data_IF_036832456411
#
_entry.id   IF_036832456411
#
_cell.length_a   1.000
_cell.length_b   1.000
_cell.length_c   1.000
_cell.angle_alpha   90.00
_cell.angle_beta   90.00
_cell.angle_gamma   90.00
#
_symmetry.space_group_name_H-M   'P 1'
#
loop_
_entity.id
_entity.type
_entity.pdbx_description
1 polymer ?
#
# COMPACT_ATOMS: atom_id res chain seq x y z
N UNK A 1 23.93 -9.77 -11.65
CA UNK A 1 23.55 -10.87 -11.97
C UNK A 1 21.81 -10.43 -11.42
N UNK A 2 20.62 -10.77 -12.31
CA UNK A 2 19.64 -10.23 -11.80
C UNK A 2 19.14 -10.79 -11.09
N UNK A 3 18.17 -10.24 -9.86
CA UNK A 3 17.61 -10.56 -8.68
C UNK A 3 16.49 -10.70 -8.87
N UNK A 4 16.12 -12.14 -9.26
CA UNK A 4 15.16 -12.31 -9.40
C UNK A 4 14.00 -12.10 -8.63
N UNK A 5 14.14 -13.00 -7.33
CA UNK A 5 13.59 -13.17 -5.93
C UNK A 5 13.34 -11.22 -5.79
N UNK A 6 13.70 -10.54 -5.15
CA UNK A 6 13.43 -8.86 -5.42
C UNK A 6 12.42 -8.68 -6.73
N UNK A 7 12.89 -8.89 -7.73
CA UNK A 7 11.82 -8.57 -8.63
C UNK A 7 10.51 -9.27 -9.01
N UNK A 8 10.60 -9.96 -8.57
CA UNK A 8 9.19 -11.03 -8.11
C UNK A 8 8.00 -10.41 -7.12
N UNK A 9 9.10 -10.03 -5.77
CA UNK A 9 8.34 -9.35 -5.04
C UNK A 9 7.77 -7.95 -5.34
N UNK A 10 8.33 -7.11 -5.85
CA UNK A 10 7.91 -5.82 -6.47
C UNK A 10 7.03 -6.32 -7.40
N UNK A 11 6.90 -6.74 -8.34
CA UNK A 11 5.74 -7.20 -9.12
C UNK A 11 4.65 -7.58 -8.67
N UNK A 12 4.49 -8.56 -7.83
CA UNK A 12 3.65 -9.00 -6.54
C UNK A 12 2.80 -7.60 -6.02
N UNK A 13 4.00 -6.75 -5.38
CA UNK A 13 3.74 -5.44 -4.62
C UNK A 13 2.72 -4.55 -5.80
N UNK A 14 3.12 -4.42 -7.31
CA UNK A 14 2.71 -3.55 -8.60
C UNK A 14 0.84 -4.45 -8.48
N UNK A 15 0.90 -5.56 -8.54
CA UNK A 15 -0.30 -6.60 -8.45
C UNK A 15 -0.77 -6.10 -7.34
N UNK A 16 -0.63 -6.44 -6.76
CA UNK A 16 -1.75 -6.29 -5.13
C UNK A 16 -2.10 -4.34 -5.39
N UNK A 17 -1.13 -3.51 -5.28
CA UNK A 17 -1.80 -2.18 -5.31
C UNK A 17 -2.84 -2.02 -6.90
N UNK A 18 -2.40 -2.28 -7.77
CA UNK A 18 -3.80 -2.18 -8.88
C UNK A 18 -4.82 -2.84 -8.60
N UNK A 19 -4.85 -4.07 -7.85
CA UNK A 19 -5.88 -4.62 -7.67
C UNK A 19 -7.06 -3.93 -6.09
N UNK A 20 -6.55 -3.41 -5.52
CA UNK A 20 -6.92 -2.60 -4.53
C UNK A 20 -7.36 -1.25 -5.30
N UNK A 21 -6.43 -0.52 -6.08
CA UNK A 21 -7.18 0.29 -6.78
C UNK A 21 -8.27 0.06 -7.54
N UNK A 22 -8.43 -1.13 -8.08
CA UNK A 22 -9.42 -1.54 -9.28
C UNK A 22 -10.46 -1.82 -8.40
N UNK A 23 -10.13 -2.16 -7.46
CA UNK A 23 -11.90 -2.85 -6.36
C UNK A 23 -11.92 -1.64 -5.45
N UNK A 24 -11.24 -0.24 -5.09
CA UNK A 24 -11.71 1.14 -5.33
C UNK A 24 -12.48 1.27 -6.23
N UNK A 25 -11.80 1.64 -7.55
CA UNK A 25 -12.97 2.28 -8.57
C UNK A 25 -14.05 1.43 -9.25
N UNK A 26 -14.33 0.19 -8.96
CA UNK A 26 -15.77 -0.57 -8.81
C UNK A 26 -16.51 -0.49 -7.80
N UNK A 27 -16.25 0.40 -6.55
CA UNK A 27 -16.74 0.64 -5.58
C UNK A 27 -16.80 -0.76 -4.35
N UNK A 28 -15.94 -1.33 -4.69
CA UNK A 28 -15.99 -2.87 -3.51
C UNK A 28 -15.30 -2.66 -2.49
N UNK A 29 -14.36 -1.42 -2.38
CA UNK A 29 -14.23 -0.84 -1.13
C UNK A 29 -13.68 0.49 -1.39
N UNK A 30 -14.19 1.44 -0.08
CA UNK A 30 -13.57 2.52 0.08
C UNK A 30 -12.38 3.26 0.48
N UNK A 31 -12.03 4.28 0.04
CA UNK A 31 -10.79 4.77 -0.13
C UNK A 31 -10.70 4.87 1.88
N UNK A 32 -11.35 5.12 2.73
CA UNK A 32 -11.71 5.27 4.36
C UNK A 32 -11.24 4.05 4.87
N UNK A 33 -11.20 2.90 3.56
CA UNK A 33 -11.88 1.79 4.32
C UNK A 33 -10.18 0.98 5.42
N UNK A 34 -10.04 0.30 5.89
CA UNK A 34 -9.04 -0.69 6.65
C UNK A 34 -8.21 -1.27 5.41
N UNK A 35 -9.37 -2.07 4.85
CA UNK A 35 -8.78 -2.74 3.51
C UNK A 35 -7.64 -2.23 2.23
N UNK A 36 -8.59 -0.82 2.14
CA UNK A 36 -7.87 -0.65 1.16
C UNK A 36 -6.90 0.33 1.48
N UNK A 37 -6.28 0.84 2.69
CA UNK A 37 -5.45 1.41 2.91
C UNK A 37 -3.90 0.27 3.41
N UNK A 38 -4.84 -0.68 4.19
CA UNK A 38 -3.95 -1.91 4.62
C UNK A 38 -2.88 -2.47 3.31
N UNK A 39 -4.23 -2.81 2.61
CA UNK A 39 -3.30 -3.18 0.63
C UNK A 39 -2.42 -2.44 0.19
N UNK A 40 -2.92 -1.27 0.01
CA UNK A 40 -1.60 -0.48 -0.89
C UNK A 40 -0.44 0.03 0.73
N UNK A 41 -0.47 -0.81 1.87
CA UNK A 41 0.66 -0.25 2.97
C UNK A 41 1.67 -1.80 2.47
N UNK A 42 0.52 -2.63 1.77
CA UNK A 42 1.96 -4.31 1.66
C UNK A 42 2.13 -3.83 0.45
N UNK A 43 1.16 -3.67 -0.35
CA UNK A 43 2.27 -3.40 -1.86
C UNK A 43 3.49 -2.30 -2.28
N UNK A 44 2.97 -1.17 -1.34
CA UNK A 44 4.16 -0.36 -1.23
C UNK A 44 5.17 -0.83 -0.49
N UNK A 45 5.28 -1.38 0.64
CA UNK A 45 6.21 -2.38 1.31
C UNK A 45 7.33 -3.45 0.82
N UNK A 46 6.46 -3.87 -0.19
CA UNK A 46 6.68 -5.47 -1.26
C UNK A 46 7.78 -4.62 -2.30
N UNK A 47 7.09 -3.41 -3.18
CA UNK A 47 7.85 -2.86 -3.89
C UNK A 47 9.22 -1.55 -3.81
N UNK A 48 9.04 -1.02 -1.83
CA UNK A 48 10.47 -0.69 -1.46
C UNK A 48 11.37 -2.14 -1.13
N UNK A 49 10.89 -2.56 -0.84
CA UNK A 49 11.36 -4.18 -0.97
C UNK A 49 12.52 -4.28 -1.56
N UNK A 50 12.05 -4.34 -3.03
CA UNK A 50 12.76 -4.96 -4.58
C UNK A 50 13.25 -3.53 -4.51
N UNK A 51 13.25 -2.46 -4.54
CA UNK A 51 14.05 -1.36 -4.78
C UNK A 51 15.36 -0.98 -4.13
N UNK A 52 15.38 -1.97 -2.99
CA UNK A 52 16.78 -2.10 -1.97
C UNK A 52 17.35 -2.63 -2.56
N UNK A 53 17.11 -3.63 -3.65
CA UNK A 53 18.51 -4.48 -4.75
C UNK A 53 18.25 -3.59 -6.06
N UNK A 54 17.55 -3.28 -6.34
CA UNK A 54 18.03 -2.21 -7.56
C UNK A 54 16.90 -0.60 -7.43
N UNK A 55 18.49 -0.09 -7.20
CA UNK A 55 17.53 1.50 -6.76
C UNK A 55 16.87 2.45 -7.55
N UNK A 56 15.48 2.86 -7.71
CA UNK A 56 15.32 4.01 -8.24
C UNK A 56 14.41 4.64 -7.34
N UNK A 57 15.22 6.00 -7.66
CA UNK A 57 14.74 7.08 -6.53
C UNK A 57 13.46 7.48 -6.61
N UNK A 58 13.11 7.69 -7.88
CA UNK A 58 11.45 8.15 -8.46
C UNK A 58 10.94 7.48 -7.76
N UNK A 59 10.73 6.00 -7.71
CA UNK A 59 10.10 5.01 -7.31
C UNK A 59 9.66 4.95 -5.98
N UNK A 60 11.13 5.14 -5.35
CA UNK A 60 10.92 5.18 -3.67
C UNK A 60 10.42 6.14 -3.06
N UNK A 61 10.55 7.11 -4.16
CA UNK A 61 9.48 8.74 -3.42
C UNK A 61 8.02 8.06 -3.55
N UNK A 62 7.81 7.86 -4.67
CA UNK A 62 6.30 7.49 -4.71
C UNK A 62 5.76 6.11 -3.48
N UNK A 63 6.57 5.47 -3.75
CA UNK A 63 6.05 3.93 -3.21
C UNK A 63 6.15 4.51 -1.08
N UNK A 64 6.94 5.52 -1.03
CA UNK A 64 7.23 5.76 0.57
C UNK A 64 6.04 6.59 0.51
N UNK A 65 5.90 7.38 -0.07
CA UNK A 65 4.34 8.61 -0.08
C UNK A 65 2.84 7.62 0.00
N UNK A 66 3.02 7.02 -0.85
CA UNK A 66 1.92 5.66 -0.66
C UNK A 66 1.99 4.87 0.51
N UNK A 67 3.10 4.63 0.98
CA UNK A 67 3.22 3.71 2.41
C UNK A 67 2.75 4.98 3.73
N UNK A 68 3.13 6.34 3.67
CA UNK A 68 2.73 7.17 4.42
C UNK A 68 1.27 7.78 4.45
N UNK A 69 0.48 7.20 2.88
CA UNK A 69 -0.93 7.74 2.87
C UNK A 69 -1.41 6.66 3.32
N UNK A 70 -1.26 5.39 3.85
CA UNK A 70 -1.69 4.38 3.56
C UNK A 70 -1.69 4.24 5.28
N UNK A 71 -0.47 4.14 5.71
CA UNK A 71 -0.67 4.63 7.79
C UNK A 71 -1.58 5.34 7.97
N UNK A 72 -1.80 6.32 7.41
CA UNK A 72 -2.56 7.25 7.87
C UNK A 72 -3.80 6.97 8.13
N UNK A 73 -4.31 6.63 7.06
CA UNK A 73 -5.70 5.63 6.51
C UNK A 73 -6.01 4.86 7.62
N UNK A 74 -4.88 4.11 7.67
CA UNK A 74 -5.23 3.07 9.06
C UNK A 74 -5.33 3.55 10.47
N UNK A 75 -4.17 4.72 10.89
CA UNK A 75 -4.40 5.17 12.48
C UNK A 75 -5.53 6.22 11.89
N UNK A 76 -6.69 6.79 10.85
CA UNK A 76 -7.96 7.43 10.71
C UNK A 76 -8.70 6.50 11.50
N UNK A 77 -8.75 4.76 10.44
CA UNK A 77 -9.72 4.14 11.00
C UNK A 77 -10.16 3.44 12.10
N UNK A 78 -8.89 3.10 12.66
CA UNK A 78 -8.40 3.03 13.82
C UNK A 78 -9.17 4.50 15.11
N UNK A 79 -9.11 5.68 14.81
CA UNK A 79 -9.55 6.88 15.71
C UNK A 79 -10.74 6.97 15.45
N UNK A 80 -11.49 6.77 14.29
CA UNK A 80 -13.11 7.33 14.62
C UNK A 80 -13.81 6.08 14.93
N UNK A 81 -13.12 4.40 14.57
CA UNK A 81 -13.55 3.63 15.14
C UNK A 81 -13.56 3.25 16.92
N UNK A 82 -12.51 4.09 17.60
CA UNK A 82 -12.71 4.01 19.25
C UNK A 82 -14.09 5.57 19.49
N UNK A 83 -14.07 6.54 18.09
CA UNK A 83 -14.74 7.32 18.52
C UNK A 83 -16.23 6.83 19.18
N UNK A 84 -16.55 6.38 18.36
CA UNK A 84 -17.60 5.80 17.86
C UNK A 84 -17.97 4.53 19.05
N UNK A 85 -17.37 3.75 20.01
CA UNK A 85 -17.63 2.81 21.08
C UNK A 85 -17.79 4.04 22.09
N UNK A 86 -17.56 5.34 22.10
CA UNK A 86 -17.37 6.33 23.60
C UNK A 86 -18.62 6.61 23.50
N UNK A 87 -19.61 6.37 22.47
CA UNK A 87 -21.02 7.28 22.49
C UNK A 87 -22.00 6.10 22.89
#
# INVERSE_FOLDING_TARGET
MQNIIPDTIGVLGVVLMLVAYFLLQIGKIASTSFSYSFLNCIAALMILFSLFFDWNLPSAIIEGCWALISAYGIYRYFSLKRASANT
#
